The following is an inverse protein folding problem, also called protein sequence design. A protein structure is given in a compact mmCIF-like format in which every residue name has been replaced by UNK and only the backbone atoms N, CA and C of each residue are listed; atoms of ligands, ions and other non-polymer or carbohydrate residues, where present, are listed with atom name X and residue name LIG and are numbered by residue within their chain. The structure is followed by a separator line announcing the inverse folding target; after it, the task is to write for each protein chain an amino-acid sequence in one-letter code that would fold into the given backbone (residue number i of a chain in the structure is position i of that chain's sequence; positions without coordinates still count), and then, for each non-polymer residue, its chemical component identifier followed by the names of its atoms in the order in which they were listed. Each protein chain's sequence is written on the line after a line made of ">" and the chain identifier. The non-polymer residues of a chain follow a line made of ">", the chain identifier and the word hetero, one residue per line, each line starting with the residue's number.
data_IF_069199416267
#
_entry.id   IF_069199416267
#
_cell.length_a   1.000
_cell.length_b   1.000
_cell.length_c   1.000
_cell.angle_alpha   90.00
_cell.angle_beta   90.00
_cell.angle_gamma   90.00
#
_symmetry.space_group_name_H-M   'P 1'
#
loop_
_entity.id
_entity.type
_entity.pdbx_description
1 polymer ?
#
# COMPACT_ATOMS: atom_id res chain seq x y z
N UNK A 1 -31.79 13.48 31.21
CA UNK A 1 -31.00 13.15 30.30
C UNK A 1 -29.77 12.41 30.34
N UNK A 2 -29.86 11.44 30.17
CA UNK A 2 -29.09 10.30 30.20
C UNK A 2 -27.96 10.34 28.65
N UNK A 3 -26.89 11.11 28.66
CA UNK A 3 -25.73 11.00 27.87
C UNK A 3 -25.70 9.25 27.88
N UNK A 4 -25.85 8.40 26.74
CA UNK A 4 -25.36 7.26 26.88
C UNK A 4 -23.86 7.58 25.85
N UNK A 5 -22.83 7.93 26.88
CA UNK A 5 -21.05 7.82 26.69
C UNK A 5 -21.15 6.23 26.21
N UNK A 6 -20.90 6.40 24.53
CA UNK A 6 -20.28 5.20 24.10
C UNK A 6 -19.54 4.37 24.83
N UNK A 7 -20.02 3.15 24.98
CA UNK A 7 -19.37 2.32 26.07
C UNK A 7 -18.16 1.64 25.37
N UNK A 8 -17.74 1.65 23.86
CA UNK A 8 -16.94 1.99 23.47
C UNK A 8 -15.54 2.58 23.10
N UNK A 9 -15.47 3.60 24.08
CA UNK A 9 -13.97 4.74 24.38
C UNK A 9 -13.81 4.12 25.49
N UNK A 10 -13.99 3.36 26.55
CA UNK A 10 -13.62 2.95 27.59
C UNK A 10 -12.88 1.81 27.81
N UNK A 11 -13.29 0.69 26.61
CA UNK A 11 -12.38 -0.51 26.52
C UNK A 11 -11.03 -0.69 26.12
N UNK A 12 -9.92 -1.04 26.42
CA UNK A 12 -8.74 -1.20 25.93
C UNK A 12 -9.29 -1.84 24.91
N UNK A 13 -8.58 -1.44 23.79
CA UNK A 13 -8.46 -1.91 22.18
C UNK A 13 -7.86 -3.44 22.01
N UNK A 14 -8.20 -4.37 22.76
CA UNK A 14 -7.31 -5.59 22.58
C UNK A 14 -6.84 -5.87 21.05
N UNK A 15 -5.26 -6.20 21.34
CA UNK A 15 -4.53 -6.23 19.87
C UNK A 15 -5.33 -7.81 19.46
N UNK A 16 -4.67 -7.96 17.78
CA UNK A 16 -5.33 -9.10 17.53
C UNK A 16 -4.70 -10.37 17.91
N UNK A 17 -3.65 -10.20 18.67
CA UNK A 17 -3.13 -11.72 19.08
C UNK A 17 -3.82 -11.91 20.42
N UNK A 18 -3.76 -10.80 21.24
CA UNK A 18 -4.64 -11.09 22.53
C UNK A 18 -6.36 -11.74 22.34
N UNK A 19 -6.97 -11.15 21.41
CA UNK A 19 -8.01 -11.90 20.39
C UNK A 19 -7.30 -12.97 20.19
N UNK A 20 -6.92 -13.54 19.74
CA UNK A 20 -6.71 -14.76 18.93
C UNK A 20 -6.22 -15.58 20.07
N UNK A 21 -5.56 -15.23 20.86
CA UNK A 21 -5.00 -15.87 22.45
C UNK A 21 -6.55 -16.31 23.22
N UNK A 22 -7.51 -15.17 23.29
CA UNK A 22 -8.75 -15.07 24.32
C UNK A 22 -9.71 -16.07 23.29
N UNK A 23 -9.78 -15.88 22.57
CA UNK A 23 -11.09 -16.76 21.32
C UNK A 23 -10.53 -18.46 21.58
N UNK A 24 -9.06 -18.85 21.87
CA UNK A 24 -8.18 -20.32 21.60
C UNK A 24 -8.75 -20.81 22.99
N UNK A 25 -8.27 -19.54 24.40
CA UNK A 25 -8.73 -19.94 25.57
C UNK A 25 -9.85 -20.07 25.84
N UNK A 26 -11.05 -19.09 25.37
CA UNK A 26 -12.40 -19.45 25.39
C UNK A 26 -13.02 -20.76 24.72
N UNK A 27 -12.42 -21.32 23.63
CA UNK A 27 -12.77 -22.69 22.96
C UNK A 27 -12.87 -23.86 23.85
N UNK A 28 -11.64 -23.44 25.03
CA UNK A 28 -11.37 -24.73 25.82
C UNK A 28 -13.00 -25.20 26.79
N UNK A 29 -13.47 -24.25 26.83
CA UNK A 29 -14.81 -24.06 27.80
C UNK A 29 -16.24 -24.09 27.42
N UNK A 30 -16.07 -23.95 25.71
CA UNK A 30 -16.87 -24.64 24.94
C UNK A 30 -17.50 -26.00 24.33
N UNK A 31 -19.21 -25.64 24.29
CA UNK A 31 -19.09 -27.29 23.32
C UNK A 31 -18.62 -27.70 22.74
N UNK A 32 -18.33 -28.59 21.79
CA UNK A 32 -17.35 -29.39 20.96
C UNK A 32 -17.86 -28.24 19.59
N UNK A 33 -19.10 -28.31 19.18
CA UNK A 33 -19.40 -27.88 17.88
C UNK A 33 -19.00 -26.52 18.01
N UNK A 34 -19.05 -25.69 18.77
CA UNK A 34 -18.66 -24.09 18.95
C UNK A 34 -17.45 -23.60 19.67
N UNK A 35 -16.35 -25.01 19.67
CA UNK A 35 -14.96 -24.94 20.15
C UNK A 35 -14.42 -24.86 19.04
N UNK A 36 -14.90 -25.28 17.81
CA UNK A 36 -14.26 -26.03 16.69
C UNK A 36 -14.44 -24.42 16.12
N UNK A 37 -15.22 -23.89 15.96
CA UNK A 37 -16.09 -23.03 14.88
C UNK A 37 -15.03 -21.40 15.60
N UNK A 38 -15.29 -21.52 16.59
CA UNK A 38 -14.13 -19.98 17.79
C UNK A 38 -12.70 -20.68 17.02
N UNK A 39 -12.23 -21.58 17.44
CA UNK A 39 -10.67 -22.31 17.07
C UNK A 39 -10.84 -21.99 15.07
N UNK A 40 -11.17 -22.16 14.58
CA UNK A 40 -11.81 -22.18 13.12
C UNK A 40 -11.44 -20.75 12.54
N UNK A 41 -12.07 -19.70 13.31
CA UNK A 41 -12.37 -18.51 13.68
C UNK A 41 -10.97 -17.73 13.46
N UNK A 42 -10.37 -18.10 14.34
CA UNK A 42 -9.64 -17.64 15.18
C UNK A 42 -8.25 -18.00 13.85
N UNK A 43 -8.00 -18.93 13.65
CA UNK A 43 -7.49 -19.49 12.91
C UNK A 43 -7.40 -18.57 11.20
N UNK A 44 -8.38 -18.57 10.96
CA UNK A 44 -8.68 -18.08 9.54
C UNK A 44 -8.21 -16.21 9.69
N UNK A 45 -8.72 -15.15 11.13
CA UNK A 45 -8.38 -14.07 11.31
C UNK A 45 -6.60 -14.41 11.17
N UNK A 46 -5.91 -14.73 11.76
CA UNK A 46 -4.38 -15.43 11.95
C UNK A 46 -4.21 -15.03 10.59
N UNK A 47 -4.51 -15.61 10.00
CA UNK A 47 -4.09 -16.29 8.38
C UNK A 47 -4.40 -15.30 7.65
N UNK A 48 -5.36 -14.58 7.66
CA UNK A 48 -6.14 -13.07 7.20
C UNK A 48 -4.94 -12.00 7.18
N UNK A 49 -5.04 -12.15 8.42
CA UNK A 49 -3.73 -10.97 9.02
C UNK A 49 -2.72 -10.68 8.62
N UNK A 50 -1.97 -11.80 8.41
CA UNK A 50 -0.38 -12.39 8.08
C UNK A 50 -0.70 -12.52 6.54
N UNK A 51 -1.54 -12.75 5.65
CA UNK A 51 -1.42 -12.46 4.41
C UNK A 51 -1.60 -10.74 3.93
N UNK A 52 -2.58 -9.91 4.61
CA UNK A 52 -2.38 -8.57 4.62
C UNK A 52 -1.39 -8.31 5.33
N UNK A 53 -0.70 -8.21 6.21
CA UNK A 53 0.71 -7.65 6.43
C UNK A 53 1.54 -7.89 5.17
N UNK A 54 2.10 -9.17 4.53
CA UNK A 54 2.62 -9.76 3.51
C UNK A 54 2.13 -8.53 2.35
N UNK A 55 0.89 -8.55 2.01
CA UNK A 55 0.16 -7.70 0.60
C UNK A 55 0.55 -6.17 1.37
N UNK A 56 1.08 -5.62 2.55
CA UNK A 56 1.18 -4.32 2.47
C UNK A 56 2.84 -4.29 2.17
N UNK A 57 3.38 -5.11 2.62
CA UNK A 57 5.23 -5.46 2.51
C UNK A 57 5.23 -5.05 0.82
N UNK A 58 4.45 -6.18 0.21
CA UNK A 58 4.71 -6.09 -1.31
C UNK A 58 4.81 -4.74 -2.14
N UNK A 59 3.55 -4.09 -1.57
CA UNK A 59 2.73 -3.01 -1.80
C UNK A 59 3.68 -1.72 -1.34
N UNK A 60 4.48 -1.97 -0.34
CA UNK A 60 5.45 -0.99 0.18
C UNK A 60 7.02 -0.87 -0.92
N UNK A 61 7.21 -2.31 -1.23
CA UNK A 61 8.64 -2.51 -2.38
C UNK A 61 8.13 -1.81 -3.32
N UNK A 62 6.86 -2.24 -3.96
CA UNK A 62 6.30 -2.33 -5.43
C UNK A 62 6.17 -0.37 -5.47
N UNK A 63 6.02 0.24 -4.86
CA UNK A 63 6.05 1.56 -4.35
C UNK A 63 7.35 2.62 -4.59
N UNK A 64 8.09 1.67 -3.46
CA UNK A 64 9.69 2.43 -3.33
C UNK A 64 10.33 1.49 -5.44
N UNK A 65 10.06 0.90 -5.79
CA UNK A 65 10.64 0.43 -7.19
C UNK A 65 9.74 1.28 -7.91
N UNK A 66 8.58 1.62 -8.29
CA UNK A 66 8.11 2.47 -9.14
C UNK A 66 8.79 4.21 -8.74
N UNK A 67 9.13 4.18 -7.56
CA UNK A 67 9.51 5.42 -7.30
C UNK A 67 11.20 5.63 -8.34
N UNK A 68 11.95 4.44 -7.88
CA UNK A 68 12.94 4.28 -8.95
C UNK A 68 12.96 4.64 -9.92
N UNK A 69 12.57 3.39 -10.40
CA UNK A 69 11.88 3.25 -11.51
C UNK A 69 11.45 4.81 -12.84
N UNK A 70 10.90 5.53 -12.07
CA UNK A 70 10.37 6.69 -12.54
C UNK A 70 11.56 8.47 -12.34
N UNK A 71 12.52 7.96 -11.20
CA UNK A 71 14.21 8.80 -11.61
C UNK A 71 14.54 8.64 -12.59
N UNK A 72 14.89 7.19 -12.76
CA UNK A 72 15.94 6.99 -13.61
C UNK A 72 14.88 6.67 -15.29
N UNK A 73 13.37 7.14 -15.41
CA UNK A 73 12.90 7.72 -17.04
C UNK A 73 13.21 8.89 -16.64
N UNK A 74 13.24 9.73 -15.74
CA UNK A 74 13.60 11.18 -15.68
C UNK A 74 15.06 11.73 -15.84
N UNK A 75 15.97 10.76 -15.25
CA UNK A 75 17.29 11.08 -15.59
C UNK A 75 17.55 10.63 -17.51
N UNK A 76 17.24 9.92 -17.97
CA UNK A 76 17.81 9.39 -19.00
C UNK A 76 16.98 10.05 -20.10
N UNK A 77 15.36 10.84 -20.03
CA UNK A 77 14.80 12.12 -20.83
C UNK A 77 15.92 13.18 -20.55
N UNK A 78 16.50 13.49 -19.13
CA UNK A 78 17.26 14.93 -19.40
C UNK A 78 18.40 14.44 -20.32
N UNK A 79 18.84 12.86 -20.39
CA UNK A 79 20.20 12.98 -20.98
C UNK A 79 19.88 12.83 -22.88
N UNK A 80 18.60 12.27 -22.77
CA UNK A 80 18.11 12.37 -24.16
C UNK A 80 18.27 13.75 -24.77
N UNK A 81 17.73 14.65 -23.81
CA UNK A 81 17.57 16.40 -24.25
C UNK A 81 19.06 16.67 -24.36
N UNK A 82 19.83 16.35 -23.98
CA UNK A 82 21.55 17.23 -23.73
C UNK A 82 22.05 16.31 -24.89
N UNK A 83 21.59 15.02 -25.45
CA UNK A 83 22.49 14.19 -26.36
C UNK A 83 21.47 14.92 -27.67
N UNK A 84 20.08 15.18 -28.17
CA UNK A 84 19.62 16.33 -28.81
C UNK A 84 20.24 17.65 -28.93
N UNK A 85 20.10 18.05 -28.16
CA UNK A 85 21.12 19.65 -27.97
C UNK A 85 22.28 19.95 -28.19
N UNK A 86 22.96 19.04 -28.52
CA UNK A 86 24.08 18.65 -28.72
C UNK A 86 24.22 18.31 -30.17
N UNK A 87 23.52 17.41 -30.76
CA UNK A 87 23.30 16.74 -32.15
C UNK A 87 22.58 17.88 -33.37
N UNK A 88 21.74 18.53 -32.44
CA UNK A 88 20.53 19.79 -33.37
C UNK A 88 21.75 20.89 -33.80
N UNK A 89 22.79 21.11 -32.91
CA UNK A 89 24.02 22.44 -33.18
C UNK A 89 24.25 22.00 -34.58
N UNK A 90 24.61 20.66 -35.05
CA UNK A 90 25.50 20.23 -35.97
C UNK A 90 24.51 19.55 -37.26
N UNK A 91 23.56 18.37 -36.65
CA UNK A 91 22.68 18.11 -38.02
C UNK A 91 21.44 17.64 -37.43
N UNK A 92 20.29 17.62 -37.87
CA UNK A 92 19.16 17.02 -37.64
C UNK A 92 18.89 15.43 -37.72
N UNK A 93 18.57 15.03 -36.57
CA UNK A 93 18.66 13.84 -36.60
C UNK A 93 17.09 13.36 -36.03
N UNK A 94 16.39 12.92 -37.10
CA UNK A 94 14.69 12.79 -36.98
C UNK A 94 14.28 11.93 -36.29
N UNK A 95 14.94 10.45 -35.58
CA UNK A 95 14.93 9.47 -35.06
C UNK A 95 15.40 9.87 -33.45
N UNK A 96 16.18 10.77 -33.29
CA UNK A 96 16.66 11.37 -31.84
C UNK A 96 15.38 12.46 -31.50
N UNK A 97 14.50 12.76 -32.28
CA UNK A 97 13.53 14.13 -31.81
C UNK A 97 12.46 12.91 -31.69
N UNK A 98 12.09 12.22 -32.02
CA UNK A 98 10.98 10.83 -32.21
C UNK A 98 11.05 10.27 -30.86
N UNK A 99 12.43 9.70 -30.29
CA UNK A 99 12.65 9.10 -29.30
C UNK A 99 12.82 9.78 -28.00
N UNK A 100 12.88 11.66 -28.35
CA UNK A 100 13.03 12.36 -27.11
C UNK A 100 11.16 12.74 -27.16
N UNK A 101 10.77 12.82 -28.10
CA UNK A 101 9.10 12.81 -27.88
C UNK A 101 8.31 12.05 -26.89
N UNK A 102 9.03 10.29 -27.51
CA UNK A 102 8.13 9.57 -26.77
C UNK A 102 8.34 9.19 -25.45
N UNK A 103 9.84 9.73 -24.89
CA UNK A 103 10.16 10.00 -23.29
C UNK A 103 9.55 10.78 -22.86
N UNK A 104 9.19 12.12 -23.55
CA UNK A 104 8.52 12.98 -22.73
C UNK A 104 6.82 12.87 -22.58
N UNK A 105 6.53 12.06 -23.45
CA UNK A 105 5.09 11.82 -23.58
C UNK A 105 4.65 10.72 -22.25
N UNK A 106 5.82 9.72 -21.81
CA UNK A 106 5.93 8.84 -20.94
C UNK A 106 6.12 9.72 -19.28
N UNK A 107 6.51 10.98 -19.50
CA UNK A 107 6.93 11.06 -17.78
C UNK A 107 5.54 11.73 -17.68
N UNK A 108 4.54 12.82 -18.32
CA UNK A 108 3.19 12.60 -17.31
C UNK A 108 2.28 11.67 -17.44
N UNK A 109 2.38 10.47 -17.99
CA UNK A 109 1.61 9.42 -17.30
C UNK A 109 2.16 9.05 -16.08
N UNK A 110 3.22 8.78 -15.78
CA UNK A 110 4.24 8.87 -14.67
C UNK A 110 3.49 9.66 -12.89
N UNK A 111 2.92 11.02 -13.41
CA UNK A 111 2.64 11.82 -12.25
C UNK A 111 1.44 11.81 -11.95
N UNK A 112 0.89 11.55 -12.80
CA UNK A 112 -1.14 11.07 -13.03
C UNK A 112 -1.18 9.63 -12.09
N UNK A 113 -0.45 8.95 -11.78
CA UNK A 113 -0.38 7.59 -10.61
C UNK A 113 -0.53 7.92 -9.83
N UNK A 114 0.45 9.07 -9.31
CA UNK A 114 0.38 9.27 -7.48
C UNK A 114 -0.52 9.73 -7.17
N UNK A 115 -1.25 10.41 -8.09
CA UNK A 115 -2.64 11.07 -7.46
C UNK A 115 -3.08 9.57 -7.18
N UNK A 116 -3.37 8.80 -6.27
CA UNK A 116 -4.36 7.46 -5.55
C UNK A 116 -5.07 9.09 -4.88
N UNK A 117 -6.81 8.72 -5.06
CA UNK A 117 -7.37 9.10 -4.51
C UNK A 117 -7.42 9.60 -3.14
N UNK A 118 -7.40 10.47 -2.48
CA UNK A 118 -7.34 10.72 -0.97
C UNK A 118 -8.57 10.08 0.36
N UNK A 119 -9.06 9.61 -0.78
CA UNK A 119 -10.51 8.71 -0.16
C UNK A 119 -9.62 6.85 0.22
N UNK A 120 -8.36 6.62 -0.38
CA UNK A 120 -8.03 5.40 0.00
C UNK A 120 -6.69 5.46 1.43
N UNK A 121 -6.76 6.80 1.31
CA UNK A 121 -5.53 7.46 2.87
C UNK A 121 -6.55 7.23 3.78
N UNK A 122 -8.03 7.48 4.15
CA UNK A 122 -8.27 6.88 5.11
C UNK A 122 -8.46 5.50 5.64
N UNK A 123 -8.33 4.97 4.86
CA UNK A 123 -8.21 4.03 5.16
C UNK A 123 -6.67 3.37 5.68
N UNK A 124 -6.10 3.33 5.07
CA UNK A 124 -4.88 3.06 5.70
C UNK A 124 -4.28 3.86 6.72
N UNK A 125 -4.89 5.29 7.43
CA UNK A 125 -4.46 5.36 8.63
C UNK A 125 -5.61 5.09 9.57
N UNK A 126 -6.79 4.49 9.36
CA UNK A 126 -7.32 3.69 10.06
C UNK A 126 -6.50 2.36 10.62
N UNK A 127 -5.51 2.06 9.75
CA UNK A 127 -5.08 0.44 10.43
C UNK A 127 -4.25 0.87 11.02
N UNK A 128 -3.69 2.14 10.78
CA UNK A 128 -2.23 2.50 11.47
C UNK A 128 -2.37 2.83 13.35
N UNK A 129 -3.65 3.23 13.40
CA UNK A 129 -4.10 2.83 15.33
C UNK A 129 -4.47 1.76 15.80
N UNK A 130 -4.33 0.92 14.93
CA UNK A 130 -4.38 -0.48 15.62
C UNK A 130 -3.24 -1.30 16.42
N UNK A 131 -2.29 -0.50 15.64
CA UNK A 131 -0.84 -0.90 16.47
C UNK A 131 0.03 0.12 17.82
N UNK A 132 -0.54 0.93 17.98
CA UNK A 132 0.01 1.32 19.38
C UNK A 132 -1.06 0.92 20.85
#
# INVERSE_FOLDING_TARGET
>A
MTTSKNVTELQPRVTREQLIDAARTAAKYLPVASAQLMNELATRLATTCDALCESMEQRNALAIENTVLREDVTSWAKECDRIVERHTKTRCNMHLLEAQRELRDLTPVTDAVINIPEEHKSISSQHRGVQA
#
